data_IF_817887871318
#
_entry.id   IF_817887871318
#
_cell.length_a   1.000
_cell.length_b   1.000
_cell.length_c   1.000
_cell.angle_alpha   90.00
_cell.angle_beta   90.00
_cell.angle_gamma   90.00
#
_symmetry.space_group_name_H-M   'P 1'
#
loop_
_entity.id
_entity.type
_entity.pdbx_description
1 polymer ?
#
# COMPACT_ATOMS: atom_id res chain seq x y z
N UNK A 1 -10.42 -2.91 19.50
CA UNK A 1 -8.93 -2.45 19.90
C UNK A 1 -8.03 -2.41 18.57
N UNK A 2 -8.40 -0.80 17.57
CA UNK A 2 -7.91 -0.45 16.95
C UNK A 2 -6.62 0.39 16.50
N UNK A 3 -6.03 0.83 17.72
CA UNK A 3 -4.80 0.70 18.06
C UNK A 3 -3.63 -0.28 17.53
N UNK A 4 -3.78 -1.27 17.77
CA UNK A 4 -2.59 -2.28 18.13
C UNK A 4 -2.84 -2.59 16.54
N UNK A 5 -3.88 -3.08 15.47
CA UNK A 5 -3.26 -3.16 14.16
C UNK A 5 -3.05 -1.94 13.33
N UNK A 6 -3.18 -0.45 14.12
CA UNK A 6 -1.96 0.09 13.57
C UNK A 6 -1.08 0.70 13.52
N UNK A 7 -0.50 0.25 15.17
CA UNK A 7 0.86 -0.36 14.84
C UNK A 7 1.76 -1.38 14.80
N UNK A 8 1.04 -2.17 14.52
CA UNK A 8 1.22 -3.92 13.66
C UNK A 8 1.82 -3.50 12.34
N UNK A 9 0.79 -2.46 11.21
CA UNK A 9 0.87 -2.47 9.87
C UNK A 9 1.99 -1.39 9.71
N UNK A 10 1.80 -0.14 10.82
CA UNK A 10 3.05 0.88 10.04
C UNK A 10 4.59 0.10 10.54
N UNK A 11 4.56 -0.88 11.51
CA UNK A 11 5.59 -1.52 11.87
C UNK A 11 6.34 -2.32 10.46
N UNK A 12 5.66 -3.28 10.11
CA UNK A 12 5.54 -4.04 8.84
C UNK A 12 6.01 -3.41 7.67
N UNK A 13 5.37 -2.38 7.39
CA UNK A 13 5.58 -0.88 6.07
C UNK A 13 6.63 -0.38 6.30
N UNK A 14 7.18 -0.32 7.30
CA UNK A 14 8.51 0.17 7.88
C UNK A 14 9.72 -0.76 7.90
N UNK A 15 9.48 -1.69 8.10
CA UNK A 15 10.43 -2.65 8.48
C UNK A 15 10.82 -2.97 6.53
N UNK A 16 9.74 -3.12 5.76
CA UNK A 16 9.98 -3.08 4.00
C UNK A 16 10.24 -1.96 3.26
N UNK A 17 10.12 -2.56 2.10
CA UNK A 17 10.51 -1.69 0.97
C UNK A 17 9.18 -0.80 0.42
N UNK A 18 8.40 0.01 1.16
CA UNK A 18 7.46 0.33 1.01
C UNK A 18 7.22 1.75 0.95
N UNK A 19 8.61 2.60 1.66
CA UNK A 19 8.29 4.08 1.61
C UNK A 19 8.39 4.70 0.23
N UNK A 20 8.51 4.18 -1.29
CA UNK A 20 8.47 4.41 -2.39
C UNK A 20 6.49 4.50 -2.51
N UNK A 21 6.36 3.57 -2.65
CA UNK A 21 4.71 3.03 -2.34
C UNK A 21 3.68 3.71 -2.10
N UNK A 22 4.19 4.14 -0.92
CA UNK A 22 3.34 4.59 0.58
C UNK A 22 3.75 6.60 -0.11
N UNK A 23 3.93 6.62 -0.63
CA UNK A 23 4.26 8.08 -0.64
C UNK A 23 3.10 8.22 -2.50
N UNK A 24 3.32 7.34 -3.14
CA UNK A 24 3.06 7.39 -4.09
C UNK A 24 1.59 7.28 -4.24
N UNK A 25 1.01 6.47 -3.41
CA UNK A 25 -0.22 6.30 -2.78
C UNK A 25 -0.49 7.57 -2.08
N UNK A 26 0.58 8.16 -1.56
CA UNK A 26 -0.47 9.53 -0.41
C UNK A 26 -0.07 10.10 -1.43
N UNK A 27 0.16 10.79 -2.84
CA UNK A 27 -0.09 11.99 -3.37
C UNK A 27 -1.14 11.75 -4.30
N UNK A 28 -1.41 10.52 -4.47
CA UNK A 28 -3.10 9.98 -5.05
C UNK A 28 -4.34 10.21 -3.90
N UNK A 29 -4.11 10.47 -3.26
CA UNK A 29 -4.83 9.85 -1.94
C UNK A 29 -5.42 11.34 -1.07
N UNK A 30 -4.07 12.50 -1.33
CA UNK A 30 -4.41 13.87 -1.37
C UNK A 30 -5.00 14.34 -2.04
N UNK A 31 -4.67 14.18 -3.39
CA UNK A 31 -5.26 14.84 -5.00
C UNK A 31 -6.68 14.33 -4.85
N UNK A 32 -7.02 13.13 -4.35
CA UNK A 32 -8.50 12.77 -4.76
C UNK A 32 -9.37 13.22 -3.60
N UNK A 33 -8.60 12.68 -2.18
CA UNK A 33 -9.44 12.80 -0.99
C UNK A 33 -10.18 11.36 -0.69
N UNK A 34 -9.93 9.75 -1.43
CA UNK A 34 -10.48 9.03 -1.45
C UNK A 34 -9.35 8.03 -2.11
N UNK A 35 -9.82 6.37 -1.57
CA UNK A 35 -9.22 5.58 -2.09
C UNK A 35 -9.12 5.09 -3.72
N UNK A 36 -8.84 5.91 -4.50
CA UNK A 36 -9.35 5.63 -5.85
C UNK A 36 -8.14 6.50 -6.66
N UNK A 37 -8.24 5.02 -7.88
CA UNK A 37 -7.63 5.21 -9.15
C UNK A 37 -6.46 4.16 -8.59
N UNK A 38 -5.00 4.50 -9.41
CA UNK A 38 -4.08 3.90 -9.57
C UNK A 38 -2.48 4.45 -9.60
N UNK A 39 -2.09 3.44 -8.74
CA UNK A 39 -0.16 4.03 -8.77
C UNK A 39 0.51 2.85 -9.72
N UNK A 40 1.63 3.53 -10.26
CA UNK A 40 2.40 2.72 -11.96
C UNK A 40 2.96 2.32 -10.97
N UNK A 41 3.47 0.78 -11.24
CA UNK A 41 4.70 0.19 -10.74
C UNK A 41 6.09 0.16 -11.38
N UNK A 42 5.55 0.67 -12.79
CA UNK A 42 7.30 0.90 -13.38
C UNK A 42 8.47 1.73 -12.87
N UNK A 43 7.97 2.51 -11.94
CA UNK A 43 9.23 3.18 -11.16
C UNK A 43 9.86 2.27 -9.87
N UNK A 44 8.99 0.87 -9.19
CA UNK A 44 9.43 0.56 -8.51
C UNK A 44 10.70 -0.48 -8.60
N UNK A 45 11.78 -0.90 -7.86
CA UNK A 45 12.68 -1.76 -8.29
C UNK A 45 11.66 -2.92 -7.69
N UNK A 46 12.94 -4.34 -8.27
CA UNK A 46 12.22 -6.03 -7.73
C UNK A 46 11.60 -6.15 -6.82
N UNK A 47 12.84 -5.67 -5.72
CA UNK A 47 12.49 -5.49 -4.60
C UNK A 47 11.44 -5.41 -3.77
N UNK A 48 11.02 -3.32 -4.44
CA UNK A 48 9.68 -3.32 -3.86
C UNK A 48 8.56 -3.85 -4.66
N UNK A 49 8.79 -4.00 -6.18
CA UNK A 49 7.48 -4.62 -6.81
C UNK A 49 7.08 -6.48 -6.10
N UNK A 50 8.17 -7.18 -5.92
CA UNK A 50 8.41 -7.98 -5.02
C UNK A 50 7.43 -8.33 -3.48
N UNK A 51 7.78 -7.34 -2.88
CA UNK A 51 7.15 -6.81 -1.64
C UNK A 51 5.68 -6.88 -1.80
N UNK A 52 5.58 -5.73 -3.06
CA UNK A 52 3.99 -5.31 -3.06
C UNK A 52 3.09 -6.48 -3.53
N UNK A 53 3.96 -7.62 -4.78
CA UNK A 53 3.19 -8.36 -5.14
C UNK A 53 2.62 -9.38 -3.96
N UNK A 54 3.71 -9.68 -3.08
CA UNK A 54 3.03 -10.51 -1.47
C UNK A 54 2.89 -9.80 -0.71
N UNK A 55 2.32 -8.49 -0.52
CA UNK A 55 0.96 -7.46 0.05
C UNK A 55 0.50 -8.17 -0.03
N UNK A 56 0.13 -7.74 -1.57
CA UNK A 56 -1.50 -7.77 -2.74
C UNK A 56 -1.67 -9.48 -3.17
N UNK A 57 -1.21 -10.16 -2.46
CA UNK A 57 -1.28 -12.01 -2.80
C UNK A 57 -1.56 -11.68 -4.36
N UNK A 58 -0.32 -11.35 -4.79
CA UNK A 58 -0.40 -11.48 -6.30
C UNK A 58 1.18 -12.10 -6.73
N UNK A 59 1.52 -12.30 -7.62
CA UNK A 59 2.91 -12.74 -8.21
C UNK A 59 3.43 -11.62 -9.29
N UNK A 60 4.61 -11.05 -8.76
CA UNK A 60 5.62 -10.11 -9.31
C UNK A 60 5.56 -9.95 -10.89
N UNK A 61 5.07 -11.11 -11.70
CA UNK A 61 5.28 -11.31 -13.13
C UNK A 61 3.88 -10.29 -13.15
N UNK A 62 2.55 -10.85 -12.70
CA UNK A 62 0.89 -10.59 -13.07
C UNK A 62 1.46 -9.06 -12.78
N UNK A 63 1.92 -8.05 -11.30
CA UNK A 63 2.17 -6.85 -11.34
C UNK A 63 3.10 -6.01 -12.58
N UNK A 64 3.99 -6.50 -12.78
CA UNK A 64 4.56 -6.43 -13.90
C UNK A 64 4.22 -6.26 -15.34
N UNK A 65 3.42 -7.17 -15.78
CA UNK A 65 2.26 -7.15 -16.56
C UNK A 65 1.01 -5.99 -16.34
N UNK A 66 1.27 -5.40 -15.61
CA UNK A 66 -0.20 -4.31 -15.82
C UNK A 66 0.07 -3.22 -15.44
N UNK A 67 1.60 -3.06 -14.91
CA UNK A 67 2.52 -1.55 -14.77
C UNK A 67 1.75 -0.97 -13.60
N UNK A 68 0.61 -1.11 -13.01
CA UNK A 68 0.16 -0.20 -11.71
C UNK A 68 -1.15 -1.02 -11.19
N UNK A 69 -0.96 -0.85 -10.13
CA UNK A 69 -1.95 -1.29 -8.88
C UNK A 69 -3.12 -0.47 -8.47
N UNK A 70 -4.34 -1.02 -8.31
CA UNK A 70 -5.37 0.21 -8.01
C UNK A 70 -5.64 0.27 -6.47
N UNK A 71 -5.37 1.57 -6.25
CA UNK A 71 -5.65 2.07 -4.67
C UNK A 71 -6.17 1.45 -3.98
N UNK A 72 -7.92 1.03 -4.58
CA UNK A 72 -9.02 0.63 -3.67
C UNK A 72 -8.50 -0.52 -3.48
N UNK A 73 -8.08 -1.56 -4.53
CA UNK A 73 -7.80 -2.72 -4.07
C UNK A 73 -6.56 -3.36 -3.24
N UNK A 74 -5.17 -2.44 -3.22
CA UNK A 74 -4.44 -1.87 -1.76
C UNK A 74 -5.77 -1.93 -0.75
N UNK A 75 -6.33 -0.61 -0.72
CA UNK A 75 -7.20 -0.92 0.92
C UNK A 75 -7.71 -2.02 1.44
N UNK A 76 -8.62 -2.28 0.50
CA UNK A 76 -9.37 -4.06 0.40
C UNK A 76 -8.34 -4.55 1.43
N UNK A 77 -6.92 -5.10 0.60
CA UNK A 77 -6.16 -5.95 0.96
C UNK A 77 -5.57 -5.59 2.42
N UNK A 78 -5.62 -4.45 3.04
CA UNK A 78 -4.90 -3.62 3.82
C UNK A 78 -5.79 -4.21 4.82
N UNK A 79 -7.58 -3.73 4.61
CA UNK A 79 -8.11 -3.69 5.60
C UNK A 79 -8.50 -5.62 6.16
N UNK A 80 -8.20 -6.72 4.86
CA UNK A 80 -8.28 -7.86 5.45
C UNK A 80 -7.18 -8.20 6.19
N UNK A 81 -5.84 -7.82 6.32
CA UNK A 81 -4.50 -8.10 6.94
C UNK A 81 -4.47 -7.21 8.02
N UNK A 82 -5.30 -5.92 8.64
CA UNK A 82 -5.70 -5.38 9.55
C UNK A 82 -6.58 -5.24 9.47
N UNK A 83 -7.76 -5.85 10.85
CA UNK A 83 -8.98 -5.55 10.65
C UNK A 83 -9.70 -4.05 11.00
N UNK A 84 -10.31 -3.66 9.59
CA UNK A 84 -11.31 -2.14 9.95
C UNK A 84 -9.80 -1.53 9.40
N UNK A 85 -8.74 -1.18 9.31
CA UNK A 85 -7.91 -0.40 8.81
C UNK A 85 -7.96 0.08 8.07
N UNK A 86 -7.85 1.14 7.49
CA UNK A 86 -8.21 2.10 6.17
C UNK A 86 -6.83 2.87 5.80
N UNK A 87 -6.70 3.23 4.41
CA UNK A 87 -5.29 3.31 4.31
C UNK A 87 -5.08 5.15 4.55
N UNK A 88 -6.55 5.83 4.90
CA UNK A 88 -6.15 7.11 5.58
C UNK A 88 -5.12 6.90 6.85
N UNK A 89 -5.63 6.20 7.86
CA UNK A 89 -4.73 5.57 8.95
C UNK A 89 -3.84 5.49 8.48
N UNK A 90 -3.23 4.44 8.13
CA UNK A 90 -2.09 3.98 7.40
C UNK A 90 -1.11 5.15 7.22
N UNK A 91 -1.01 5.60 6.66
CA UNK A 91 -1.09 7.39 5.99
C UNK A 91 -0.55 8.09 6.82
N UNK A 92 -1.37 8.48 7.34
CA UNK A 92 -1.16 9.34 8.73
C UNK A 92 -0.46 9.14 9.65
N UNK A 93 -0.38 7.74 10.45
CA UNK A 93 0.32 7.27 11.52
C UNK A 93 2.15 6.95 10.91
N UNK A 94 1.98 6.57 9.42
CA UNK A 94 3.44 5.76 8.64
C UNK A 94 4.09 7.73 8.41
N UNK A 95 3.44 8.52 8.05
CA UNK A 95 3.81 9.72 7.46
C UNK A 95 4.23 10.58 8.75
N UNK A 96 3.24 10.98 9.77
CA UNK A 96 3.05 11.74 10.38
C UNK A 96 4.36 11.18 12.16
#
# INVERSE_FOLDING_TARGET
MVGAHIEGAVTYFRNGPYDKLLRAIRIKYESNGEAVGAVSTLALTDVELLALAAFMDMTAPALELRGRFSIGSFEEQLSMKYEGLNLRQLLYTYFG
#
